data_IF_224753815212
#
_entry.id   IF_224753815212
#
_cell.length_a   1.000
_cell.length_b   1.000
_cell.length_c   1.000
_cell.angle_alpha   90.00
_cell.angle_beta   90.00
_cell.angle_gamma   90.00
#
_symmetry.space_group_name_H-M   'P 1'
#
loop_
_entity.id
_entity.type
_entity.pdbx_description
1 polymer ?
#
# COMPACT_ATOMS: atom_id res chain seq x y z
N UNK A 1 1.73 -20.38 -7.39
CA UNK A 1 0.44 -19.59 -6.79
C UNK A 1 -0.41 -18.79 -7.32
N UNK A 2 -1.40 -19.01 -7.10
CA UNK A 2 -2.43 -18.09 -7.70
C UNK A 2 -2.50 -16.59 -7.51
N UNK A 3 -2.90 -16.05 -8.45
CA UNK A 3 -2.91 -14.39 -8.53
C UNK A 3 -4.06 -13.86 -7.32
N UNK A 4 -5.46 -14.71 -7.34
CA UNK A 4 -6.31 -14.35 -5.77
C UNK A 4 -5.90 -14.92 -4.86
N UNK A 5 -4.68 -15.87 -4.35
CA UNK A 5 -4.15 -15.97 -3.66
C UNK A 5 -2.87 -14.85 -2.86
N UNK A 6 -2.17 -14.40 -4.07
CA UNK A 6 -1.19 -13.11 -3.83
C UNK A 6 -2.54 -12.11 -3.43
N UNK A 7 -3.85 -11.44 -3.86
CA UNK A 7 -4.18 -10.35 -3.81
C UNK A 7 -4.91 -10.32 -2.49
N UNK A 8 -5.38 -11.72 -1.57
CA UNK A 8 -5.91 -12.08 -0.49
C UNK A 8 -4.78 -11.98 0.44
N UNK A 9 -3.97 -12.09 0.28
CA UNK A 9 -2.81 -11.83 0.83
C UNK A 9 -2.63 -10.75 1.69
N UNK A 10 -2.46 -9.74 0.51
CA UNK A 10 -1.95 -8.27 0.74
C UNK A 10 -3.44 -7.96 1.32
N UNK A 11 -4.85 -7.69 1.53
CA UNK A 11 -5.21 -7.56 2.15
C UNK A 11 -5.16 -7.67 3.09
N UNK A 12 -4.40 -8.94 3.73
CA UNK A 12 -4.18 -9.57 5.44
C UNK A 12 -3.36 -8.67 5.80
N UNK A 13 -2.29 -8.49 4.85
CA UNK A 13 -1.24 -7.23 5.37
C UNK A 13 -1.97 -5.91 5.55
N UNK A 14 -2.77 -5.32 4.60
CA UNK A 14 -2.99 -4.40 5.31
C UNK A 14 -4.25 -4.16 5.93
N UNK A 15 -5.14 -5.11 6.24
CA UNK A 15 -5.63 -4.89 7.46
C UNK A 15 -5.20 -5.14 8.84
N UNK A 16 -3.87 -5.70 9.01
CA UNK A 16 -2.87 -5.45 10.16
C UNK A 16 -2.10 -4.35 10.55
N UNK A 17 -1.93 -3.40 9.83
CA UNK A 17 -1.52 -2.51 9.02
C UNK A 17 0.42 -2.29 9.46
N UNK A 18 0.48 -3.79 7.90
CA UNK A 18 1.55 -4.07 8.10
C UNK A 18 1.94 -3.33 6.38
N UNK A 19 1.63 -2.27 6.30
CA UNK A 19 1.54 -1.63 4.84
C UNK A 19 3.36 -1.91 4.54
N UNK A 20 4.37 -1.78 5.14
CA UNK A 20 5.72 -2.20 4.64
C UNK A 20 5.65 -3.47 3.83
N UNK A 21 4.83 -4.81 4.49
CA UNK A 21 5.00 -5.96 3.91
C UNK A 21 3.97 -5.71 2.95
N UNK A 22 2.69 -5.21 2.42
CA UNK A 22 2.01 -4.99 1.82
C UNK A 22 2.50 -4.40 0.70
N UNK A 23 2.95 -3.61 0.47
CA UNK A 23 3.76 -2.46 -0.63
C UNK A 23 4.63 -3.54 -1.17
N UNK A 24 5.73 -4.42 -0.72
CA UNK A 24 6.87 -5.04 -1.12
C UNK A 24 5.79 -5.91 -2.23
N UNK A 25 4.91 -6.60 -1.40
CA UNK A 25 3.82 -8.15 -2.21
C UNK A 25 3.34 -6.76 -3.20
N UNK A 26 3.13 -6.04 -3.82
CA UNK A 26 2.27 -5.23 -4.57
C UNK A 26 3.08 -4.77 -5.31
N UNK A 27 4.55 -4.28 -5.11
CA UNK A 27 5.67 -4.53 -5.96
C UNK A 27 6.22 -5.32 -7.14
N UNK A 28 5.97 -6.56 -6.26
CA UNK A 28 6.54 -7.58 -6.55
C UNK A 28 5.69 -8.54 -7.79
N UNK A 29 3.61 -8.00 -7.19
CA UNK A 29 3.28 -8.81 -7.90
C UNK A 29 2.60 -7.41 -9.94
N UNK A 30 3.28 -6.30 -9.37
CA UNK A 30 3.04 -5.55 -10.69
C UNK A 30 4.16 -5.29 -11.11
N UNK A 31 5.17 -5.98 -11.38
CA UNK A 31 6.77 -5.64 -11.67
C UNK A 31 6.80 -5.36 -13.30
N UNK A 32 5.87 -5.98 -13.70
CA UNK A 32 5.59 -6.36 -15.31
C UNK A 32 4.23 -5.29 -15.59
N UNK A 33 3.47 -4.45 -14.68
CA UNK A 33 2.43 -3.85 -15.08
C UNK A 33 2.64 -2.46 -15.09
N UNK A 34 1.60 -1.71 -15.74
CA UNK A 34 1.52 -0.30 -15.83
C UNK A 34 0.74 0.40 -14.35
N UNK A 35 0.47 -0.51 -13.52
CA UNK A 35 -0.35 -0.13 -12.25
C UNK A 35 0.70 -0.21 -11.02
N UNK A 36 1.94 -0.59 -11.74
CA UNK A 36 3.33 -0.70 -10.80
C UNK A 36 4.01 1.37 -10.27
N UNK A 37 3.38 1.93 -11.02
CA UNK A 37 3.80 3.56 -10.64
C UNK A 37 2.89 3.56 -9.65
N UNK A 38 1.50 2.88 -9.38
CA UNK A 38 0.05 3.36 -8.26
C UNK A 38 1.10 2.72 -7.28
N UNK A 39 1.81 1.49 -7.07
CA UNK A 39 2.14 1.09 -6.01
C UNK A 39 3.55 1.56 -5.54
N UNK A 40 4.39 2.00 -6.65
CA UNK A 40 5.31 3.29 -5.75
C UNK A 40 5.41 4.39 -5.58
N UNK A 41 4.18 4.44 -6.03
CA UNK A 41 3.90 5.90 -5.16
C UNK A 41 2.90 6.22 -3.80
N UNK A 42 2.38 5.00 -3.70
CA UNK A 42 1.98 4.91 -2.47
C UNK A 42 3.15 4.24 -1.53
N UNK A 43 4.30 3.67 -1.82
CA UNK A 43 5.35 3.46 -1.51
C UNK A 43 6.36 4.82 -1.27
N UNK A 44 6.03 5.33 -1.46
CA UNK A 44 7.34 6.78 -1.48
C UNK A 44 6.10 7.58 -0.25
N UNK A 45 4.96 7.49 -0.38
CA UNK A 45 4.43 8.54 0.25
C UNK A 45 4.04 7.45 1.78
N UNK A 46 4.27 6.22 2.04
CA UNK A 46 4.72 5.47 2.99
C UNK A 46 5.87 5.83 4.09
N UNK A 47 6.95 5.91 3.01
CA UNK A 47 7.71 6.05 3.33
C UNK A 47 8.16 7.46 4.22
N UNK A 48 7.75 8.37 3.48
CA UNK A 48 7.92 9.91 3.88
C UNK A 48 7.16 10.08 4.96
N UNK A 49 5.81 9.67 5.35
CA UNK A 49 5.00 10.29 6.84
C UNK A 49 5.95 8.96 7.81
N UNK A 50 6.42 7.98 7.64
CA UNK A 50 7.42 7.16 8.90
C UNK A 50 8.55 8.08 8.76
N UNK A 51 8.73 8.89 7.57
CA UNK A 51 10.28 9.84 8.25
C UNK A 51 9.70 10.94 9.11
N UNK A 52 8.72 11.15 8.94
CA UNK A 52 8.14 12.60 9.15
C UNK A 52 7.56 12.37 10.52
N UNK A 53 7.01 10.97 10.86
CA UNK A 53 6.70 10.57 12.15
C UNK A 53 7.74 10.35 13.15
N UNK A 54 8.91 9.51 12.24
CA UNK A 54 10.36 9.67 13.43
C UNK A 54 10.59 11.21 14.04
N UNK A 55 10.39 11.72 12.73
CA UNK A 55 11.32 13.02 13.37
C UNK A 55 10.13 13.88 13.84
N UNK A 56 9.30 13.74 14.35
CA UNK A 56 8.33 14.50 15.18
C UNK A 56 7.42 15.86 14.44
N UNK A 57 7.87 15.90 12.59
CA UNK A 57 7.53 17.06 12.11
C UNK A 57 5.97 16.72 11.60
N UNK A 58 4.95 15.91 12.27
CA UNK A 58 3.81 15.52 11.74
C UNK A 58 2.92 15.44 12.81
N UNK A 59 1.84 16.01 12.88
CA UNK A 59 0.70 15.29 13.77
C UNK A 59 0.11 14.07 13.65
N UNK A 60 0.00 13.80 15.37
CA UNK A 60 -0.67 11.90 15.19
C UNK A 60 -1.92 12.01 14.45
N UNK A 61 -2.93 13.23 14.33
CA UNK A 61 -4.11 13.98 13.35
C UNK A 61 -3.29 13.30 11.71
N UNK A 62 -2.52 14.34 11.42
CA UNK A 62 -2.18 13.87 10.22
C UNK A 62 -1.61 12.90 9.99
N UNK A 63 -0.81 11.93 10.38
CA UNK A 63 0.11 10.71 10.42
C UNK A 63 -1.37 9.90 9.98
N UNK A 64 -2.37 9.78 11.05
CA UNK A 64 -3.55 8.72 11.29
C UNK A 64 -4.04 8.69 9.92
N UNK A 65 -4.55 10.66 9.41
CA UNK A 65 -5.55 10.48 8.33
C UNK A 65 -4.41 10.20 6.81
N UNK A 66 -2.92 10.42 7.13
CA UNK A 66 -2.26 9.56 5.41
C UNK A 66 -1.84 8.52 5.61
N UNK A 67 -1.98 7.45 7.05
CA UNK A 67 -1.61 6.66 6.91
C UNK A 67 -2.87 5.51 6.13
N UNK A 68 -4.23 6.34 6.74
CA UNK A 68 -6.10 5.52 6.33
C UNK A 68 -5.82 6.25 4.89
N UNK A 69 -5.44 6.62 4.34
CA UNK A 69 -5.60 7.47 2.59
C UNK A 69 -4.95 6.25 1.77
N UNK A 70 -3.54 5.58 2.63
CA UNK A 70 -2.52 4.72 1.70
C UNK A 70 -3.31 3.73 1.96
N UNK A 71 -4.00 3.40 3.39
CA UNK A 71 -4.63 1.82 3.23
C UNK A 71 -5.53 2.30 2.00
N UNK A 72 -6.32 3.27 1.98
CA UNK A 72 -7.61 3.30 0.82
C UNK A 72 -7.19 3.29 -0.51
N UNK A 73 -5.87 3.98 -0.20
CA UNK A 73 -5.07 3.81 -1.90
C UNK A 73 -4.74 2.14 -2.27
N UNK A 74 -4.79 1.53 -1.56
CA UNK A 74 -3.94 0.08 -1.75
C UNK A 74 -5.24 -0.82 -2.02
N UNK A 75 -6.28 -0.41 -0.95
CA UNK A 75 -7.67 -1.45 -1.47
C UNK A 75 -8.10 -0.89 -2.95
N UNK A 76 -7.80 0.25 -3.27
CA UNK A 76 -8.59 0.45 -4.89
C UNK A 76 -7.34 0.21 -5.35
N UNK A 77 -5.85 -0.35 -5.59
CA UNK A 77 -5.58 -0.21 -6.73
C UNK A 77 -5.87 -2.25 -6.77
N UNK A 78 -6.05 -2.37 -5.71
CA UNK A 78 -6.32 -4.18 -5.43
C UNK A 78 -7.48 -4.35 -6.39
N UNK A 79 -8.57 -3.95 -6.26
CA UNK A 79 -10.20 -3.75 -6.58
C UNK A 79 -9.67 -3.72 -8.41
N UNK A 80 -9.36 -2.45 -8.45
CA UNK A 80 -9.22 -2.64 -10.17
C UNK A 80 -7.89 -3.74 -10.89
N UNK A 81 -7.19 -4.31 -10.00
CA UNK A 81 -6.08 -5.30 -10.66
C UNK A 81 -7.27 -6.83 -10.32
N UNK A 82 -8.07 -6.95 -9.60
CA UNK A 82 -9.39 -7.69 -9.64
C UNK A 82 -10.59 -7.90 -10.60
N UNK A 83 -11.03 -6.49 -11.20
CA UNK A 83 -11.52 -6.30 -12.36
C UNK A 83 -11.20 -6.27 -13.58
N UNK A 84 -9.54 -6.06 -14.03
CA UNK A 84 -9.12 -6.22 -14.65
C UNK A 84 -8.41 -7.58 -15.26
N UNK A 85 -8.14 -8.37 -14.20
CA UNK A 85 -8.25 -10.03 -14.28
C UNK A 85 -8.87 -11.24 -14.50
#
# INVERSE_FOLDING_TARGET
MDSKTFLSNIRHLIARDDLAAALLQLRSLLENSPKLDEALLQSARFHDIRKQIRLGTVSHAEANLTQNQIRAGLLDLLREIEEQG
#
